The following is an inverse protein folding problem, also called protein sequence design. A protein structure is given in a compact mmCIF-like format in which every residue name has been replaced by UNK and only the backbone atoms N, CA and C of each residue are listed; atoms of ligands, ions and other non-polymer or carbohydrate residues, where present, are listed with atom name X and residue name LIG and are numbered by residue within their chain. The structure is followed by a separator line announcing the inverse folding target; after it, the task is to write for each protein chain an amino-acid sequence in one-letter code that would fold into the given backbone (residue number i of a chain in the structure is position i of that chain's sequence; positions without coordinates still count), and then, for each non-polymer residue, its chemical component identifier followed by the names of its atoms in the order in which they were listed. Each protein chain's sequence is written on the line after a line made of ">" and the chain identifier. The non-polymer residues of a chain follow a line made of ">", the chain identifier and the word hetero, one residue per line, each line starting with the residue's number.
data_IF_038015891342
#
_entry.id   IF_038015891342
#
_cell.length_a   1.000
_cell.length_b   1.000
_cell.length_c   1.000
_cell.angle_alpha   90.00
_cell.angle_beta   90.00
_cell.angle_gamma   90.00
#
_symmetry.space_group_name_H-M   'P 1'
#
loop_
_entity.id
_entity.type
_entity.pdbx_description
1 polymer ?
#
# COMPACT_ATOMS: atom_id res chain seq x y z
N UNK A 1 8.28 -66.68 -36.26
CA UNK A 1 8.74 -65.67 -36.48
C UNK A 1 8.12 -64.36 -36.31
N UNK A 2 7.89 -64.17 -35.06
CA UNK A 2 7.38 -62.69 -34.47
C UNK A 2 8.36 -61.68 -34.73
N UNK A 3 7.48 -60.54 -35.05
CA UNK A 3 8.64 -59.53 -34.95
C UNK A 3 7.87 -58.61 -33.80
N UNK A 4 9.06 -57.64 -33.69
CA UNK A 4 8.52 -56.83 -32.00
C UNK A 4 8.59 -55.65 -32.85
N UNK A 5 6.92 -54.88 -32.36
CA UNK A 5 6.72 -53.95 -33.05
C UNK A 5 7.33 -52.92 -31.03
N UNK A 6 8.60 -52.27 -31.32
CA UNK A 6 8.96 -51.17 -30.46
C UNK A 6 9.31 -50.09 -31.24
N UNK A 7 8.48 -49.36 -31.37
CA UNK A 7 8.94 -47.84 -31.68
C UNK A 7 7.45 -47.16 -31.74
N UNK A 8 6.86 -46.29 -30.97
CA UNK A 8 5.76 -45.59 -30.45
C UNK A 8 5.89 -44.93 -29.01
N UNK A 9 6.86 -44.94 -28.47
CA UNK A 9 6.63 -43.94 -27.06
C UNK A 9 7.80 -43.21 -26.73
N UNK A 10 8.43 -42.74 -28.14
CA UNK A 10 9.34 -41.49 -27.77
C UNK A 10 9.11 -40.34 -28.23
N UNK A 11 7.43 -39.75 -28.86
CA UNK A 11 7.02 -38.42 -29.54
C UNK A 11 6.19 -38.34 -28.52
N UNK A 12 6.16 -38.73 -26.91
CA UNK A 12 5.07 -38.18 -26.18
C UNK A 12 5.99 -37.61 -24.72
N UNK A 13 7.20 -37.52 -24.50
CA UNK A 13 8.25 -37.27 -23.53
C UNK A 13 8.94 -35.84 -23.94
N UNK A 14 8.47 -35.46 -24.73
CA UNK A 14 9.36 -34.06 -25.00
C UNK A 14 8.16 -32.79 -25.30
N UNK A 15 6.73 -33.11 -25.27
CA UNK A 15 5.64 -31.93 -25.06
C UNK A 15 5.43 -31.79 -23.55
N UNK A 16 6.24 -32.77 -22.69
CA UNK A 16 5.34 -32.38 -21.04
C UNK A 16 6.49 -31.82 -19.97
N UNK A 17 7.25 -30.97 -21.20
CA UNK A 17 8.36 -30.10 -20.20
C UNK A 17 9.20 -28.45 -20.43
N UNK A 18 7.41 -28.04 -21.15
CA UNK A 18 7.25 -26.84 -21.18
C UNK A 18 6.30 -25.99 -20.68
N UNK A 19 5.35 -26.11 -19.64
CA UNK A 19 4.66 -26.02 -18.83
C UNK A 19 4.85 -26.14 -17.31
N UNK A 20 6.27 -25.81 -16.92
CA UNK A 20 6.36 -24.97 -15.28
C UNK A 20 7.06 -23.78 -15.13
N UNK A 21 6.56 -23.11 -15.88
CA UNK A 21 6.56 -21.36 -15.67
C UNK A 21 5.75 -21.26 -14.24
N UNK A 22 6.37 -21.23 -13.15
CA UNK A 22 6.05 -21.21 -11.84
C UNK A 22 5.85 -20.11 -11.47
N UNK A 23 4.82 -18.92 -11.65
CA UNK A 23 4.28 -18.07 -11.47
C UNK A 23 4.57 -17.80 -9.80
N UNK A 24 5.92 -17.07 -10.02
CA UNK A 24 6.41 -17.06 -8.47
C UNK A 24 5.16 -15.97 -7.59
N UNK A 25 4.44 -16.20 -7.09
CA UNK A 25 3.60 -15.29 -6.12
C UNK A 25 4.95 -14.94 -4.95
N UNK A 26 5.17 -13.63 -4.95
CA UNK A 26 6.14 -12.67 -4.22
C UNK A 26 5.45 -13.25 -2.91
N UNK A 27 5.67 -13.49 -1.76
CA UNK A 27 5.28 -13.99 -0.53
C UNK A 27 5.83 -12.77 0.32
N UNK A 28 4.93 -12.33 1.49
CA UNK A 28 5.07 -10.93 2.47
C UNK A 28 6.50 -11.96 3.03
N UNK A 29 7.45 -11.13 3.44
CA UNK A 29 8.76 -11.34 4.43
C UNK A 29 9.10 -10.36 5.33
N UNK A 30 9.60 -11.23 6.52
CA UNK A 30 9.90 -10.30 7.32
C UNK A 30 11.59 -9.45 7.39
N UNK A 31 11.77 -9.89 6.25
CA UNK A 31 13.30 -9.37 5.60
C UNK A 31 12.81 -8.83 4.44
N UNK A 32 12.44 -8.79 4.05
CA UNK A 32 11.67 -8.37 2.31
C UNK A 32 13.07 -6.63 2.13
N UNK A 33 12.80 -5.77 3.29
CA UNK A 33 13.71 -4.76 2.82
C UNK A 33 15.54 -4.39 3.26
N UNK A 34 15.83 -5.53 4.27
CA UNK A 34 17.14 -6.28 4.45
C UNK A 34 18.57 -5.84 3.23
N UNK A 35 17.62 -5.84 2.64
CA UNK A 35 18.92 -5.67 1.61
C UNK A 35 18.57 -4.33 0.49
N UNK A 36 17.66 -4.36 0.44
CA UNK A 36 16.96 -2.87 -0.42
C UNK A 36 16.84 -1.64 0.37
N UNK A 37 16.59 -1.63 1.54
CA UNK A 37 16.76 -0.18 2.36
C UNK A 37 16.52 -1.05 3.82
N UNK A 38 18.44 -1.51 4.57
CA UNK A 38 18.42 -1.57 6.25
C UNK A 38 18.27 -1.28 6.81
N UNK A 39 17.59 -0.02 6.63
CA UNK A 39 17.77 0.99 7.86
C UNK A 39 16.34 1.49 8.01
N UNK A 40 15.57 0.41 7.14
CA UNK A 40 14.02 1.51 7.14
C UNK A 40 12.94 1.17 8.15
N UNK A 41 13.60 0.13 8.79
CA UNK A 41 12.45 -0.28 10.47
C UNK A 41 12.89 0.34 11.31
N UNK A 42 14.13 0.99 11.36
CA UNK A 42 14.71 1.51 12.39
C UNK A 42 13.94 3.26 12.19
N UNK A 43 14.61 3.36 10.96
CA UNK A 43 13.79 4.98 10.20
C UNK A 43 12.65 5.22 10.70
N UNK A 44 11.38 4.04 10.33
CA UNK A 44 9.78 3.86 10.67
C UNK A 44 10.13 4.30 11.97
N UNK A 45 10.24 3.28 13.25
CA UNK A 45 10.21 2.94 14.76
C UNK A 45 10.72 4.88 15.35
N UNK A 46 11.58 5.58 14.48
CA UNK A 46 12.35 6.72 15.70
C UNK A 46 11.17 7.55 15.18
N UNK A 47 10.69 7.74 13.90
CA UNK A 47 9.49 8.93 14.02
C UNK A 47 8.35 8.46 14.53
N UNK A 48 8.35 7.22 14.72
CA UNK A 48 6.89 6.62 15.40
C UNK A 48 6.96 6.79 17.12
N UNK A 49 8.42 6.46 17.70
CA UNK A 49 8.44 6.69 19.31
C UNK A 49 8.25 8.53 19.19
N UNK A 50 8.68 9.03 18.39
CA UNK A 50 8.89 10.69 18.77
C UNK A 50 7.41 11.11 18.86
N UNK A 51 6.83 10.52 17.49
CA UNK A 51 4.77 10.99 17.46
C UNK A 51 5.05 10.58 18.73
N UNK A 52 4.54 9.55 19.40
CA UNK A 52 3.95 8.94 20.31
C UNK A 52 4.36 9.65 21.73
N UNK A 53 5.91 9.79 21.83
CA UNK A 53 6.63 10.91 23.07
C UNK A 53 5.91 11.99 23.45
N UNK A 54 5.23 12.60 22.29
CA UNK A 54 4.68 13.81 21.83
C UNK A 54 2.88 14.15 22.23
N UNK A 55 2.06 12.64 21.85
CA UNK A 55 1.31 12.37 21.82
C UNK A 55 1.11 11.02 22.03
N UNK A 56 0.65 10.24 22.91
CA UNK A 56 0.53 9.27 23.84
C UNK A 56 -0.48 8.24 22.68
N UNK A 57 -1.62 8.66 22.79
CA UNK A 57 -2.83 8.48 21.38
C UNK A 57 -2.63 8.27 19.98
N UNK A 58 -1.33 8.68 19.30
CA UNK A 58 -0.46 8.56 18.48
C UNK A 58 -0.56 7.29 17.85
N UNK A 59 0.26 6.44 18.92
CA UNK A 59 -0.12 4.64 18.94
C UNK A 59 -0.79 4.26 18.82
N UNK A 60 -2.06 4.46 19.17
CA UNK A 60 -3.47 3.94 18.87
C UNK A 60 -3.87 4.46 17.39
N UNK A 61 -3.84 5.59 17.37
CA UNK A 61 -4.77 6.33 16.42
C UNK A 61 -3.42 5.66 14.97
N UNK A 62 -2.55 5.01 14.71
CA UNK A 62 -1.45 4.27 14.08
C UNK A 62 -2.25 2.75 13.94
N UNK A 63 -2.20 2.21 14.86
CA UNK A 63 -2.95 1.21 15.01
C UNK A 63 -3.95 0.80 14.68
N UNK A 64 -5.05 1.88 14.77
CA UNK A 64 -6.70 1.89 14.10
C UNK A 64 -6.21 1.84 12.58
N UNK A 65 -5.27 3.36 12.10
CA UNK A 65 -4.68 3.26 10.88
C UNK A 65 -4.48 1.88 9.89
N UNK A 66 -3.73 1.08 10.51
CA UNK A 66 -3.49 -0.44 9.66
C UNK A 66 -4.96 -0.75 10.22
N UNK A 67 -5.79 -1.35 10.72
CA UNK A 67 -6.45 -1.67 10.70
C UNK A 67 -7.93 -1.40 9.86
N UNK A 68 -8.38 -0.34 9.41
CA UNK A 68 -9.22 0.64 8.72
C UNK A 68 -8.37 0.10 7.18
N UNK A 69 -6.82 0.47 7.11
CA UNK A 69 -6.42 0.00 6.32
C UNK A 69 -7.06 -1.79 5.54
N UNK A 70 -6.87 -2.27 6.34
CA UNK A 70 -6.80 -4.11 5.84
C UNK A 70 -8.03 -4.81 6.01
N UNK A 71 -9.24 -3.58 7.11
CA UNK A 71 -10.54 -4.37 7.31
C UNK A 71 -11.50 -3.93 5.74
N UNK A 72 -11.54 -4.01 4.64
CA UNK A 72 -12.31 -3.03 3.79
C UNK A 72 -12.89 -4.22 2.85
N UNK A 73 -12.23 -5.09 1.87
CA UNK A 73 -12.98 -6.13 1.03
C UNK A 73 -11.83 -7.30 0.79
N UNK A 74 -12.42 -8.51 0.84
CA UNK A 74 -11.63 -9.75 0.52
C UNK A 74 -10.76 -9.09 -0.71
N UNK A 75 -10.55 -8.29 -1.65
CA UNK A 75 -9.56 -8.29 -2.69
C UNK A 75 -9.05 -6.13 -2.31
N UNK A 76 -9.26 -5.69 -1.58
CA UNK A 76 -8.91 -5.02 -1.01
C UNK A 76 -8.13 -4.88 0.05
N UNK A 77 -7.25 -5.04 0.59
CA UNK A 77 -6.88 -5.71 1.93
C UNK A 77 -5.75 -4.55 2.31
N UNK A 78 -4.91 -4.58 2.79
CA UNK A 78 -3.71 -3.91 3.24
C UNK A 78 -2.95 -3.33 2.15
N UNK A 79 -3.26 -2.24 2.13
CA UNK A 79 -2.65 -1.94 0.46
C UNK A 79 -2.46 -0.28 0.47
N UNK A 80 -2.58 0.11 1.58
CA UNK A 80 -2.81 1.84 1.49
C UNK A 80 -3.32 2.40 1.19
N UNK A 81 -4.65 2.55 0.62
CA UNK A 81 -5.52 2.92 -0.04
C UNK A 81 -6.44 3.70 0.81
N UNK A 82 -6.54 3.51 2.06
CA UNK A 82 -6.46 4.73 3.37
C UNK A 82 -6.02 5.80 3.13
N UNK A 83 -4.77 6.07 2.71
CA UNK A 83 -3.70 6.85 2.78
C UNK A 83 -4.41 8.09 1.56
N UNK A 84 -4.63 7.90 0.73
CA UNK A 84 -5.52 8.45 -0.60
C UNK A 84 -6.31 9.68 -0.67
N UNK A 85 -5.81 10.49 -0.69
CA UNK A 85 -6.66 11.96 -0.45
C UNK A 85 -7.38 12.14 -1.74
N UNK A 86 -8.80 12.78 -1.57
CA UNK A 86 -9.80 13.20 -2.55
C UNK A 86 -9.35 14.01 -3.53
N UNK A 87 -9.36 13.50 -4.89
CA UNK A 87 -9.10 14.79 -5.74
C UNK A 87 -10.38 15.25 -7.16
N UNK A 88 -10.49 16.34 -7.87
CA UNK A 88 -11.71 16.49 -8.27
C UNK A 88 -12.09 15.57 -9.03
N UNK A 89 -11.31 14.68 -9.51
CA UNK A 89 -11.81 13.28 -10.37
C UNK A 89 -11.81 11.80 -9.64
N UNK A 90 -11.51 11.77 -8.21
CA UNK A 90 -11.15 10.59 -7.36
C UNK A 90 -11.55 10.74 -5.92
N UNK A 91 -12.41 10.08 -5.03
CA UNK A 91 -12.93 9.60 -3.90
C UNK A 91 -12.10 8.82 -3.39
N UNK A 92 -11.16 9.28 -2.32
CA UNK A 92 -10.79 8.17 -1.03
C UNK A 92 -11.55 7.69 -0.25
N UNK A 93 -10.72 7.25 0.38
CA UNK A 93 -11.95 6.54 2.25
C UNK A 93 -11.62 7.87 3.22
N UNK A 94 -11.32 8.52 3.29
CA UNK A 94 -11.07 9.46 4.70
C UNK A 94 -12.51 10.21 5.22
N UNK A 95 -13.36 9.88 3.51
CA UNK A 95 -14.66 10.71 4.07
C UNK A 95 -15.84 9.66 3.96
N UNK A 96 -15.47 8.23 4.20
CA UNK A 96 -16.18 7.04 4.81
C UNK A 96 -16.61 7.96 6.18
N UNK A 97 -17.58 7.22 6.91
CA UNK A 97 -18.73 7.67 8.07
C UNK A 97 -17.51 6.83 9.09
N UNK A 98 -16.73 5.42 9.18
CA UNK A 98 -15.96 5.48 10.26
C UNK A 98 -14.46 5.71 10.19
N UNK A 99 -14.32 6.97 9.32
CA UNK A 99 -13.21 7.83 9.06
C UNK A 99 -12.82 9.54 9.06
N UNK A 100 -14.19 9.34 8.86
CA UNK A 100 -14.34 11.10 8.71
C UNK A 100 -14.23 11.47 9.91
N UNK A 101 -13.21 12.71 10.68
CA UNK A 101 -12.84 13.31 11.91
C UNK A 101 -12.83 11.86 12.79
N UNK A 102 -12.27 11.15 12.32
CA UNK A 102 -11.96 9.86 13.18
C UNK A 102 -10.53 9.08 13.32
N UNK A 103 -10.11 8.73 11.94
CA UNK A 103 -8.79 8.36 11.78
C UNK A 103 -7.87 9.26 11.45
N UNK A 104 -6.55 8.91 12.19
CA UNK A 104 -5.70 10.26 12.19
C UNK A 104 -4.33 9.86 12.44
N UNK A 105 -3.34 10.43 12.23
CA UNK A 105 -1.94 9.76 12.17
C UNK A 105 -1.33 9.60 10.67
N UNK A 106 -2.11 10.18 10.10
CA UNK A 106 -1.44 10.73 8.40
C UNK A 106 -0.16 11.70 8.10
N UNK A 107 -0.26 12.23 8.43
CA UNK A 107 1.14 13.03 8.93
C UNK A 107 2.23 12.89 9.56
N UNK A 108 2.09 11.81 10.07
CA UNK A 108 3.27 10.54 10.54
C UNK A 108 3.71 9.70 9.75
N UNK A 109 2.74 9.60 8.91
CA UNK A 109 3.17 8.27 7.43
C UNK A 109 3.94 9.43 6.83
N UNK A 110 3.34 10.32 6.67
CA UNK A 110 4.29 11.41 5.50
C UNK A 110 5.54 11.49 6.01
N UNK A 111 5.39 12.13 7.57
CA UNK A 111 7.25 12.26 7.57
C UNK A 111 7.78 10.84 7.69
N UNK A 112 7.26 9.65 8.01
CA UNK A 112 7.91 8.45 7.54
C UNK A 112 8.26 8.37 6.37
N UNK A 113 7.40 8.53 5.63
CA UNK A 113 7.33 8.34 3.86
C UNK A 113 8.66 9.27 3.43
N UNK A 114 8.69 10.44 3.96
CA UNK A 114 9.64 11.51 3.41
C UNK A 114 11.21 11.25 3.61
N UNK A 115 11.22 10.97 4.53
CA UNK A 115 12.53 9.85 5.33
C UNK A 115 13.05 8.80 4.83
N UNK A 116 12.31 7.93 4.37
CA UNK A 116 12.61 6.75 3.72
C UNK A 116 12.58 7.33 2.28
N UNK A 117 12.20 7.81 1.29
CA UNK A 117 12.33 8.11 0.31
C UNK A 117 13.78 9.39 0.05
N UNK A 118 13.78 10.13 1.13
CA UNK A 118 15.52 10.37 1.01
C UNK A 118 16.72 9.41 1.42
N UNK A 119 15.94 8.43 1.94
CA UNK A 119 17.13 7.37 2.41
C UNK A 119 17.51 5.73 1.36
N UNK A 120 16.03 5.48 0.78
CA UNK A 120 16.03 4.21 0.00
C UNK A 120 14.93 5.13 -1.11
N UNK A 121 15.06 5.70 -2.01
CA UNK A 121 13.72 6.40 -3.31
C UNK A 121 13.16 5.14 -3.54
N UNK A 122 11.85 4.84 -3.59
CA UNK A 122 11.13 4.01 -4.37
C UNK A 122 11.02 2.70 -4.10
N UNK A 123 11.81 2.61 -2.74
CA UNK A 123 12.12 1.14 -2.08
C UNK A 123 10.99 0.39 -1.16
N UNK A 124 10.12 1.36 -0.01
CA UNK A 124 9.33 1.04 1.09
C UNK A 124 7.90 1.46 0.79
N UNK A 125 7.41 0.52 0.60
CA UNK A 125 5.67 1.04 -0.03
C UNK A 125 5.05 1.68 1.23
N UNK A 126 3.85 2.18 1.21
CA UNK A 126 3.22 2.88 2.26
C UNK A 126 2.36 2.31 2.96
N UNK A 127 1.61 1.22 1.99
CA UNK A 127 1.17 0.10 3.19
C UNK A 127 1.93 -0.81 4.09
N UNK A 128 3.28 -1.24 3.83
CA UNK A 128 4.32 -1.64 5.04
C UNK A 128 4.48 -0.86 5.71
N UNK A 129 4.76 0.92 5.87
CA UNK A 129 4.64 2.01 6.70
C UNK A 129 3.55 1.35 7.58
N UNK A 130 2.40 1.77 7.16
CA UNK A 130 1.07 1.87 7.97
C UNK A 130 0.91 0.40 9.05
N UNK A 131 1.59 -0.75 8.62
CA UNK A 131 1.56 -2.04 9.02
C UNK A 131 2.94 -2.04 9.92
N UNK A 132 3.98 -1.34 10.00
CA UNK A 132 4.96 -1.56 10.63
C UNK A 132 4.59 -0.15 11.85
N UNK A 133 4.13 0.99 11.58
CA UNK A 133 3.78 1.97 12.68
C UNK A 133 2.82 1.35 13.69
N UNK A 134 1.74 0.82 13.29
CA UNK A 134 0.62 0.19 14.45
C UNK A 134 1.53 -0.66 15.02
N UNK A 135 2.65 -1.36 14.73
CA UNK A 135 3.24 -2.34 15.84
C UNK A 135 4.19 -1.49 16.81
N UNK A 136 4.83 -0.70 15.95
CA UNK A 136 6.11 0.19 16.65
C UNK A 136 5.28 1.09 17.79
N UNK A 137 4.42 1.67 17.19
CA UNK A 137 3.07 3.14 17.95
C UNK A 137 2.28 1.50 19.15
N UNK A 138 2.13 0.18 19.28
CA UNK A 138 1.58 -0.34 20.34
C UNK A 138 2.84 -0.84 21.18
N UNK A 139 3.93 -1.48 20.72
CA UNK A 139 5.33 -1.14 21.36
C UNK A 139 5.27 -0.14 22.28
N UNK A 140 5.74 1.14 21.50
CA UNK A 140 6.11 2.34 22.24
C UNK A 140 4.95 2.49 23.48
N UNK A 141 3.48 2.11 23.78
CA UNK A 141 3.01 2.09 24.87
C UNK A 141 2.76 0.85 25.30
N UNK A 142 3.78 0.23 25.31
CA UNK A 142 3.96 -1.09 26.59
C UNK A 142 3.31 -2.35 26.05
N UNK A 143 3.27 -2.61 24.73
CA UNK A 143 2.02 -3.64 24.31
C UNK A 143 3.12 -4.73 23.89
N UNK A 144 3.05 -6.10 23.15
CA UNK A 144 3.19 -6.84 22.36
C UNK A 144 3.59 -6.29 21.51
N UNK A 145 5.44 -6.57 20.76
CA UNK A 145 6.05 -7.16 19.58
C UNK A 145 5.15 -7.99 18.71
N UNK A 146 5.27 -7.91 17.41
CA UNK A 146 5.01 -9.25 16.40
C UNK A 146 6.03 -8.99 15.47
N UNK A 147 5.88 -9.88 14.41
CA UNK A 147 6.82 -10.25 13.22
C UNK A 147 6.53 -9.62 12.53
N UNK A 148 6.32 -8.19 12.19
CA UNK A 148 5.36 -7.77 11.05
C UNK A 148 6.01 -8.09 9.41
N UNK A 149 4.99 -9.30 8.89
CA UNK A 149 5.66 -9.09 7.53
C UNK A 149 5.68 -7.85 6.72
N UNK A 150 6.97 -7.68 5.48
CA UNK A 150 6.71 -7.09 4.88
C UNK A 150 6.73 -7.36 2.99
N UNK A 151 6.68 -6.53 2.46
CA UNK A 151 6.65 -6.74 1.01
C UNK A 151 5.26 -6.82 0.07
N UNK A 152 4.40 -5.93 0.68
CA UNK A 152 2.57 -5.33 0.43
C UNK A 152 3.35 -3.97 -0.56
N UNK A 153 2.66 -3.86 -1.47
CA UNK A 153 2.25 -3.11 -2.82
C UNK A 153 0.89 -1.59 -2.32
N UNK A 154 1.03 -0.34 -2.93
CA UNK A 154 0.15 0.27 -2.90
C UNK A 154 -0.81 0.25 -3.68
N UNK A 155 -1.82 0.27 -3.63
CA UNK A 155 -3.19 0.18 -4.28
C UNK A 155 -2.63 1.95 -5.14
N UNK A 156 -3.47 1.58 -6.86
CA UNK A 156 -3.59 2.73 -7.43
C UNK A 156 -5.06 3.25 -6.79
N UNK A 157 -6.04 2.40 -6.53
CA UNK A 157 -7.76 2.78 -5.89
C UNK A 157 -7.85 2.88 -4.56
N UNK A 158 -9.11 3.57 -4.39
CA UNK A 158 -9.54 3.75 -2.77
C UNK A 158 -11.30 3.05 -2.69
N UNK A 159 -11.93 2.46 -2.10
CA UNK A 159 -13.33 2.29 -1.85
C UNK A 159 -13.97 3.27 -0.76
N UNK A 160 -14.53 3.93 -0.82
CA UNK A 160 -15.40 5.06 -0.19
C UNK A 160 -16.42 4.20 0.23
N UNK A 161 -16.94 3.30 -0.78
CA UNK A 161 -18.53 2.07 -0.56
C UNK A 161 -17.61 1.07 0.41
N UNK A 162 -17.23 0.72 -0.04
CA UNK A 162 -16.25 -0.82 0.76
C UNK A 162 -16.35 -0.20 2.50
N UNK A 163 -15.29 0.87 2.28
CA UNK A 163 -15.12 1.72 4.15
C UNK A 163 -16.25 1.58 4.74
N UNK A 164 -17.38 2.21 3.72
CA UNK A 164 -18.80 2.73 4.56
C UNK A 164 -19.46 0.78 4.53
N UNK A 165 -19.09 -0.33 4.26
CA UNK A 165 -20.02 -1.31 4.08
C UNK A 165 -18.96 -2.27 4.74
N UNK A 166 -17.65 -2.57 5.18
CA UNK A 166 -17.08 -3.39 5.79
C UNK A 166 -16.47 -2.90 6.76
N UNK A 167 -16.41 -2.34 7.90
CA UNK A 167 -15.74 -2.17 8.67
C UNK A 167 -16.82 -2.09 9.85
N UNK A 168 -16.43 -2.38 11.01
CA UNK A 168 -17.43 -2.62 11.92
C UNK A 168 -17.73 -1.21 12.61
N UNK A 169 -19.71 -1.54 13.40
CA UNK A 169 -19.93 -0.13 13.48
C UNK A 169 -19.40 -0.36 14.91
N UNK A 170 -19.25 0.52 16.04
CA UNK A 170 -19.29 0.57 17.28
C UNK A 170 -20.59 0.89 17.62
N UNK A 171 -22.04 0.27 17.29
CA UNK A 171 -23.06 0.39 17.45
C UNK A 171 -23.65 -1.63 17.26
N UNK A 172 -22.78 -2.59 16.25
CA UNK A 172 -22.89 -3.47 16.24
C UNK A 172 -23.52 -4.74 17.61
N UNK A 173 -24.26 -5.72 17.51
CA UNK A 173 -23.87 -6.19 18.52
C UNK A 173 -23.36 -7.60 18.12
N UNK A 174 -22.85 -8.73 19.16
CA UNK A 174 -21.59 -9.69 18.88
C UNK A 174 -22.16 -10.61 17.52
N UNK A 175 -23.48 -10.99 17.16
CA UNK A 175 -23.74 -11.89 15.91
C UNK A 175 -22.96 -10.83 14.73
N UNK A 176 -23.03 -9.53 14.53
CA UNK A 176 -22.61 -8.91 13.55
C UNK A 176 -21.23 -8.41 13.61
N UNK A 177 -20.82 -8.24 15.07
CA UNK A 177 -19.29 -8.47 14.80
C UNK A 177 -18.48 -9.56 14.31
N UNK A 178 -19.23 -10.98 15.18
CA UNK A 178 -18.31 -12.63 14.47
C UNK A 178 -18.47 -12.31 13.20
N UNK A 179 -19.59 -12.13 12.61
CA UNK A 179 -19.96 -11.87 11.04
C UNK A 179 -18.90 -11.39 10.36
N UNK A 180 -18.78 -9.69 10.63
CA UNK A 180 -18.01 -9.17 9.64
C UNK A 180 -16.84 -9.67 10.52
N UNK A 181 -16.06 -10.14 11.02
CA UNK A 181 -14.42 -10.52 11.34
C UNK A 181 -14.46 -12.05 10.55
N UNK A 182 -15.40 -12.99 10.70
CA UNK A 182 -15.63 -14.14 9.64
C UNK A 182 -15.47 -13.92 8.13
N UNK A 183 -16.48 -12.93 7.71
CA UNK A 183 -16.32 -12.43 6.43
C UNK A 183 -14.72 -12.36 6.33
N UNK A 184 -13.51 -11.92 7.10
CA UNK A 184 -12.46 -11.45 6.70
C UNK A 184 -11.83 -13.00 6.99
N UNK A 185 -11.85 -14.01 7.73
CA UNK A 185 -11.53 -15.37 7.92
C UNK A 185 -10.94 -15.11 9.14
N UNK A 186 -11.38 -14.78 10.16
CA UNK A 186 -11.57 -14.18 11.74
C UNK A 186 -12.36 -14.86 12.01
N UNK A 187 -12.00 -15.50 13.63
CA UNK A 187 -12.74 -16.33 14.60
C UNK A 187 -13.03 -15.54 15.81
N UNK A 188 -14.14 -15.68 16.72
CA UNK A 188 -14.57 -15.19 17.83
C UNK A 188 -13.21 -14.60 18.64
N UNK A 189 -12.23 -15.93 18.76
CA UNK A 189 -11.24 -15.89 19.73
C UNK A 189 -10.36 -14.60 19.08
N UNK A 190 -10.14 -14.37 17.86
CA UNK A 190 -8.92 -13.32 17.22
C UNK A 190 -10.33 -12.20 17.63
N UNK A 191 -11.22 -12.06 16.89
CA UNK A 191 -12.22 -10.75 16.97
C UNK A 191 -12.19 -10.02 18.77
N UNK A 192 -11.81 -11.21 19.64
CA UNK A 192 -12.17 -10.76 21.19
C UNK A 192 -10.21 -10.01 21.25
N UNK A 193 -9.25 -10.60 20.68
CA UNK A 193 -8.16 -10.38 20.76
C UNK A 193 -7.50 -8.86 20.41
N UNK A 194 -8.09 -8.53 18.70
CA UNK A 194 -8.19 -7.22 18.08
C UNK A 194 -9.20 -6.21 18.61
N UNK A 195 -10.46 -6.55 19.56
CA UNK A 195 -11.26 -5.91 20.29
C UNK A 195 -10.55 -5.52 21.46
N UNK A 196 -9.38 -5.84 21.77
CA UNK A 196 -7.92 -5.68 22.88
C UNK A 196 -7.14 -4.25 22.71
N UNK A 197 -6.98 -4.23 20.99
CA UNK A 197 -6.45 -2.77 21.34
C UNK A 197 -7.23 -1.53 21.66
N UNK A 198 -8.36 -1.40 22.13
CA UNK A 198 -9.13 -0.59 22.61
C UNK A 198 -8.47 -0.11 24.44
N UNK A 199 -7.92 -1.27 24.60
CA UNK A 199 -7.02 -0.72 25.40
C UNK A 199 -6.32 0.56 26.10
N UNK A 200 -6.05 1.21 24.61
CA UNK A 200 -5.45 2.08 24.39
C UNK A 200 -6.37 3.81 23.51
N UNK A 201 -5.91 4.63 23.70
CA UNK A 201 -6.37 5.57 22.92
C UNK A 201 -8.14 5.80 23.38
N UNK A 202 -8.64 6.85 22.10
CA UNK A 202 -10.07 7.42 22.80
C UNK A 202 -11.46 7.85 21.66
N UNK A 203 -12.03 7.41 21.96
CA UNK A 203 -13.37 7.77 21.17
C UNK A 203 -13.89 8.84 21.35
N UNK A 204 -14.80 9.57 20.48
CA UNK A 204 -15.60 10.39 20.16
C UNK A 204 -17.08 10.76 21.43
N UNK A 205 -17.28 11.43 21.63
CA UNK A 205 -19.04 11.29 22.28
C UNK A 205 -19.87 10.94 21.67
N UNK A 206 -19.97 10.92 20.20
CA UNK A 206 -20.81 10.63 19.30
C UNK A 206 -20.98 9.34 19.52
N UNK A 207 -20.07 8.75 19.77
CA UNK A 207 -19.69 6.78 19.12
C UNK A 207 -20.23 6.19 20.31
N UNK A 208 -20.64 7.20 21.64
CA UNK A 208 -20.80 5.90 23.01
C UNK A 208 -21.94 6.73 23.72
N UNK A 209 -22.30 7.93 23.39
CA UNK A 209 -23.48 8.81 23.68
C UNK A 209 -25.18 7.66 24.12
N UNK A 210 -25.24 7.15 22.72
CA UNK A 210 -26.29 6.27 22.97
C UNK A 210 -26.47 5.22 24.14
N UNK A 211 -25.28 4.97 24.14
CA UNK A 211 -25.03 3.44 25.11
C UNK A 211 -25.59 4.21 26.76
N UNK A 212 -24.14 5.45 26.97
CA UNK A 212 -24.28 5.94 28.30
C UNK A 212 -25.25 6.56 28.55
N UNK A 213 -27.10 6.81 27.52
CA UNK A 213 -28.33 6.95 28.27
C UNK A 213 -28.92 5.74 28.29
N UNK A 214 -28.74 5.07 27.72
CA UNK A 214 -29.64 4.28 26.77
C UNK A 214 -29.51 2.78 27.32
N UNK A 215 -28.37 2.40 27.87
CA UNK A 215 -28.33 0.69 28.11
C UNK A 215 -28.41 0.89 29.17
N UNK A 216 -28.26 -0.38 29.20
CA UNK A 216 -28.37 -1.05 31.28
C UNK A 216 -27.38 -1.66 31.74
N UNK A 217 -26.70 -2.62 30.96
CA UNK A 217 -25.43 -2.58 31.00
C UNK A 217 -23.87 -2.35 30.41
N UNK A 218 -24.19 -0.84 31.41
CA UNK A 218 -23.24 0.05 31.90
C UNK A 218 -23.38 0.59 33.62
N UNK A 219 -22.04 -0.08 33.88
CA UNK A 219 -22.28 0.71 35.28
C UNK A 219 -22.48 1.97 35.60
N UNK A 220 -23.18 2.34 36.37
CA UNK A 220 -24.32 3.34 36.49
C UNK A 220 -23.59 4.54 36.86
N UNK A 221 -22.00 4.46 37.99
CA UNK A 221 -21.14 5.43 38.04
C UNK A 221 -20.06 5.45 36.88
N UNK A 222 -19.87 4.90 36.02
CA UNK A 222 -19.07 5.04 34.81
C UNK A 222 -19.86 6.17 33.69
N UNK A 223 -21.05 5.28 33.65
CA UNK A 223 -21.91 6.10 32.89
C UNK A 223 -21.95 7.63 33.17
N UNK A 224 -22.40 7.87 34.18
CA UNK A 224 -23.14 8.88 35.42
C UNK A 224 -21.56 9.88 34.70
N UNK A 225 -20.19 9.29 34.98
CA UNK A 225 -19.16 9.91 34.72
C UNK A 225 -18.90 10.62 33.72
N UNK A 226 -18.62 9.45 32.30
CA UNK A 226 -18.50 9.90 30.74
C UNK A 226 -19.87 11.52 30.34
N UNK A 227 -21.21 11.13 31.12
CA UNK A 227 -21.59 11.98 30.90
C UNK A 227 -21.30 13.40 30.98
N UNK A 228 -20.86 13.43 31.94
CA UNK A 228 -20.41 14.99 32.10
C UNK A 228 -19.64 15.74 31.10
N UNK A 229 -18.83 14.85 30.22
CA UNK A 229 -18.11 15.49 29.18
C UNK A 229 -18.45 15.03 27.92
N UNK A 230 -20.04 14.45 28.13
CA UNK A 230 -20.74 13.91 26.58
C UNK A 230 -22.14 14.19 27.23
N UNK A 231 -22.86 15.44 26.92
CA UNK A 231 -23.80 15.56 26.94
C UNK A 231 -25.16 14.79 25.90
N UNK A 232 -26.42 15.04 26.81
CA UNK A 232 -27.12 14.40 25.81
C UNK A 232 -27.24 14.90 24.35
N UNK A 233 -26.83 16.10 23.99
CA UNK A 233 -26.98 16.82 22.53
C UNK A 233 -26.10 17.64 22.61
N UNK A 234 -24.87 17.72 21.52
CA UNK A 234 -24.26 18.23 20.99
C UNK A 234 -22.70 17.78 22.09
N UNK A 235 -21.44 18.80 21.91
CA UNK A 235 -20.56 17.90 22.30
C UNK A 235 -20.27 16.65 21.23
N UNK A 236 -20.26 16.31 20.30
CA UNK A 236 -19.98 15.14 19.88
C UNK A 236 -18.42 14.76 19.67
N UNK A 237 -17.87 15.61 19.64
CA UNK A 237 -15.96 15.64 19.51
C UNK A 237 -15.20 15.25 21.01
N UNK A 238 -16.47 15.69 22.01
CA UNK A 238 -15.33 15.40 23.45
C UNK A 238 -15.09 14.21 23.11
N UNK A 239 -13.86 14.20 23.51
CA UNK A 239 -12.92 12.56 23.67
C UNK A 239 -12.98 12.32 24.93
N UNK A 240 -13.30 10.83 25.20
CA UNK A 240 -13.39 10.08 26.70
C UNK A 240 -12.07 8.42 26.26
N UNK A 241 -11.48 8.18 27.01
CA UNK A 241 -10.32 7.00 27.01
C UNK A 241 -11.07 5.79 26.82
N UNK A 242 -11.13 5.13 25.86
CA UNK A 242 -11.50 3.63 25.35
C UNK A 242 -11.11 2.53 26.56
N UNK A 243 -10.08 2.57 27.47
CA UNK A 243 -9.70 2.08 28.31
C UNK A 243 -9.88 3.08 29.93
N UNK A 244 -10.72 3.11 30.78
CA UNK A 244 -10.46 3.97 31.89
C UNK A 244 -9.44 3.90 33.01
N UNK A 245 -8.73 2.66 32.96
CA UNK A 245 -8.10 2.41 33.96
C UNK A 245 -6.64 2.64 33.46
N UNK A 246 -5.82 2.40 32.06
CA UNK A 246 -4.78 2.66 31.85
C UNK A 246 -5.14 2.90 30.69
N UNK A 247 -5.65 4.44 30.13
CA UNK A 247 -5.64 4.76 29.17
C UNK A 247 -4.45 5.20 27.74
N UNK A 248 -2.97 5.17 28.38
CA UNK A 248 -2.38 5.39 27.27
C UNK A 248 -1.17 4.31 27.66
N UNK A 249 -1.81 3.21 27.79
CA UNK A 249 -0.42 1.42 27.91
C UNK A 249 -1.47 0.71 27.81
N UNK A 250 -0.80 -0.38 26.39
CA UNK A 250 -1.22 -0.85 26.21
C UNK A 250 -1.05 -2.35 27.27
N UNK A 251 -2.22 -3.16 28.21
CA UNK A 251 -2.06 -4.00 29.26
C UNK A 251 -3.85 -4.92 28.25
N UNK A 252 -3.99 -5.46 29.75
CA UNK A 252 -5.49 -6.38 29.40
C UNK A 252 -6.82 -5.30 30.47
N UNK A 253 -6.20 -4.13 30.86
CA UNK A 253 -7.36 -3.60 31.49
C UNK A 253 -8.65 -3.56 30.70
N UNK A 254 -8.43 -3.17 29.35
CA UNK A 254 -9.82 -3.43 28.61
C UNK A 254 -10.37 -4.54 29.24
N UNK A 255 -9.98 -5.72 29.01
CA UNK A 255 -10.93 -7.11 29.58
C UNK A 255 -11.49 -6.91 31.20
N UNK A 256 -10.70 -6.47 31.88
CA UNK A 256 -11.09 -5.89 33.68
C UNK A 256 -12.61 -5.17 33.53
N UNK A 257 -12.25 -3.82 32.70
CA UNK A 257 -13.27 -3.32 32.38
C UNK A 257 -14.81 -3.69 31.91
N UNK A 258 -14.85 -4.58 30.94
CA UNK A 258 -15.41 -5.33 30.37
C UNK A 258 -16.42 -6.35 31.19
N UNK A 259 -15.52 -6.34 32.06
CA UNK A 259 -16.21 -7.61 33.41
C UNK A 259 -16.64 -6.52 34.51
N UNK A 260 -16.58 -5.73 34.54
CA UNK A 260 -17.08 -4.38 35.58
C UNK A 260 -17.81 -3.37 35.13
N UNK A 261 -18.46 -4.01 33.74
CA UNK A 261 -19.43 -3.21 33.07
C UNK A 261 -18.65 -1.86 32.62
N UNK A 262 -17.51 -1.39 32.54
CA UNK A 262 -16.86 -0.41 31.84
C UNK A 262 -16.28 -0.52 30.84
N UNK A 263 -17.20 -1.37 29.43
CA UNK A 263 -16.80 -1.19 28.40
C UNK A 263 -17.18 0.27 27.63
N UNK A 264 -16.16 1.21 26.84
CA UNK A 264 -17.03 1.78 26.73
C UNK A 264 -17.73 2.28 25.33
N UNK A 265 -17.46 1.54 24.40
CA UNK A 265 -18.44 1.79 23.18
C UNK A 265 -19.50 0.37 23.42
N UNK A 266 -20.71 0.56 22.85
CA UNK A 266 -21.67 -0.75 22.48
C UNK A 266 -20.95 -1.99 22.02
N UNK A 267 -20.21 -1.88 21.09
CA UNK A 267 -19.79 -3.28 20.63
C UNK A 267 -18.16 -3.80 21.70
N UNK A 268 -18.22 -3.18 22.46
CA UNK A 268 -17.17 -3.34 23.16
C UNK A 268 -17.98 -4.00 24.70
N UNK A 269 -18.72 -3.77 24.64
CA UNK A 269 -19.62 -4.80 26.35
C UNK A 269 -20.43 -5.42 25.56
N UNK A 270 -20.66 -5.94 24.25
CA UNK A 270 -21.04 -7.05 23.72
C UNK A 270 -20.57 -7.99 23.37
N UNK A 271 -18.62 -7.79 23.96
CA UNK A 271 -18.01 -9.06 23.98
C UNK A 271 -18.27 -9.98 25.23
N UNK A 272 -18.52 -8.83 26.48
CA UNK A 272 -19.11 -9.54 27.64
C UNK A 272 -20.31 -9.40 28.47
N UNK A 273 -21.44 -9.85 27.63
CA UNK A 273 -23.07 -9.55 27.54
C UNK A 273 -23.94 -10.96 27.95
N UNK A 274 -23.10 -12.33 27.93
CA UNK A 274 -23.79 -13.40 28.61
C UNK A 274 -23.16 -14.00 27.69
N UNK A 275 -23.03 -13.84 26.34
CA UNK A 275 -22.29 -14.55 24.69
C UNK A 275 -21.20 -15.60 25.04
N UNK A 276 -21.01 -16.34 23.92
CA UNK A 276 -19.74 -17.29 23.51
C UNK A 276 -18.46 -16.64 23.83
N UNK A 277 -18.60 -15.08 23.68
CA UNK A 277 -17.16 -14.68 24.02
C UNK A 277 -16.72 -14.41 25.31
N UNK A 278 -17.88 -14.19 25.93
CA UNK A 278 -17.48 -14.14 28.19
C UNK A 278 -16.08 -15.19 28.39
N UNK A 279 -16.19 -16.60 27.73
CA UNK A 279 -15.17 -17.60 28.63
C UNK A 279 -13.68 -16.53 28.03
N UNK A 280 -13.40 -16.22 26.79
CA UNK A 280 -12.59 -15.58 26.23
C UNK A 280 -12.10 -14.05 27.07
N UNK A 281 -13.42 -13.57 27.32
CA UNK A 281 -12.80 -12.02 27.97
C UNK A 281 -12.10 -12.58 29.72
N UNK A 282 -12.96 -13.53 29.75
CA UNK A 282 -12.23 -14.06 31.35
C UNK A 282 -10.88 -14.42 31.12
N UNK A 283 -10.57 -15.13 30.28
CA UNK A 283 -9.35 -16.02 29.98
C UNK A 283 -7.94 -14.29 29.76
N UNK A 284 -8.18 -13.47 28.71
CA UNK A 284 -7.32 -12.19 28.75
C UNK A 284 -7.56 -11.53 29.70
N UNK A 285 -8.28 -11.45 30.68
CA UNK A 285 -8.49 -10.14 32.07
C UNK A 285 -8.02 -10.89 32.96
N UNK A 286 -7.49 -12.20 33.15
CA UNK A 286 -6.80 -12.78 34.13
C UNK A 286 -5.09 -13.14 33.78
N UNK A 287 -5.13 -13.93 32.15
CA UNK A 287 -3.72 -13.92 32.15
C UNK A 287 -3.04 -13.27 31.07
N UNK A 288 -2.45 -11.79 31.15
CA UNK A 288 -2.11 -10.66 30.17
C UNK A 288 -1.10 -11.85 29.36
N UNK A 289 -0.30 -12.59 29.45
CA UNK A 289 0.48 -12.93 28.52
C UNK A 289 -0.42 -13.65 27.18
N UNK A 290 -1.44 -14.21 27.48
CA UNK A 290 -2.17 -14.83 26.15
C UNK A 290 -2.75 -14.05 25.59
N UNK A 291 -3.03 -12.88 26.23
CA UNK A 291 -3.89 -11.60 25.35
C UNK A 291 -2.52 -10.97 24.21
N UNK A 292 -1.42 -11.05 24.86
CA UNK A 292 -0.58 -10.47 24.45
C UNK A 292 0.03 -11.22 23.02
N UNK A 293 -0.25 -12.57 23.46
CA UNK A 293 0.31 -13.67 22.17
C UNK A 293 -0.47 -14.12 21.25
N UNK A 294 -1.80 -13.76 21.68
CA UNK A 294 -2.91 -14.23 20.36
C UNK A 294 -3.26 -12.51 19.74
N UNK A 295 -3.26 -11.40 20.67
CA UNK A 295 -3.15 -10.23 19.54
C UNK A 295 -2.16 -10.34 18.66
N UNK A 296 -0.64 -10.34 19.17
CA UNK A 296 0.34 -10.72 17.81
C UNK A 296 0.08 -11.05 16.44
N UNK A 297 -0.08 -12.52 17.12
CA UNK A 297 -0.79 -13.77 15.78
C UNK A 297 -2.08 -12.77 15.37
N UNK A 298 -2.71 -12.13 15.57
CA UNK A 298 -3.88 -11.95 15.14
C UNK A 298 -3.64 -10.87 14.48
N UNK A 299 -2.92 -9.86 14.63
CA UNK A 299 -2.08 -8.70 14.21
C UNK A 299 -0.80 -9.03 12.73
N UNK A 300 -0.48 -9.96 13.12
CA UNK A 300 0.23 -11.01 12.01
C UNK A 300 -0.77 -11.22 10.95
N UNK A 301 -2.17 -12.09 11.34
CA UNK A 301 -2.81 -12.75 10.11
C UNK A 301 -3.77 -11.06 9.79
N UNK A 302 -4.13 -10.65 10.36
CA UNK A 302 -4.59 -9.06 9.53
C UNK A 302 -3.56 -8.50 8.24
N UNK A 303 -2.49 -7.87 9.19
CA UNK A 303 -1.73 -7.65 8.41
C UNK A 303 -1.28 -8.39 6.73
N UNK A 304 -2.23 -9.94 6.95
CA UNK A 304 -1.96 -10.75 5.60
C UNK A 304 -3.30 -10.63 4.81
N UNK A 305 -4.21 -9.79 4.87
CA UNK A 305 -5.40 -9.72 4.08
C UNK A 305 -5.07 -9.04 2.75
N UNK A 306 -5.33 -10.01 1.71
CA UNK A 306 -5.34 -9.83 0.14
C UNK A 306 -4.17 -8.43 -0.31
N UNK A 307 -2.95 -8.71 0.00
CA UNK A 307 -1.66 -7.62 0.37
C UNK A 307 -1.62 -7.76 -1.26
N UNK A 308 -1.81 -6.35 -2.03
CA UNK A 308 -0.75 -6.28 -3.82
C UNK A 308 0.45 -6.68 -3.41
N UNK A 309 1.30 -7.68 -4.47
CA UNK A 309 2.49 -7.88 -3.98
C UNK A 309 3.30 -8.21 -5.16
N UNK A 310 4.46 -8.89 -5.66
CA UNK A 310 5.25 -8.65 -6.80
C UNK A 310 5.00 -7.27 -8.03
N UNK A 311 3.96 -7.39 -9.17
CA UNK A 311 3.93 -6.32 -10.29
C UNK A 311 2.70 -5.67 -9.69
N UNK A 312 1.89 -6.01 -8.88
CA UNK A 312 0.45 -5.86 -8.73
C UNK A 312 0.64 -4.27 -7.75
N UNK A 313 -0.28 -3.36 -7.87
CA UNK A 313 -0.04 -2.13 -7.43
C UNK A 313 1.36 -1.47 -7.57
N UNK A 314 1.85 -0.04 -6.47
CA UNK A 314 2.56 0.83 -6.66
C UNK A 314 3.36 0.63 -5.61
N UNK A 315 4.88 1.35 -6.33
CA UNK A 315 5.28 1.91 -4.49
C UNK A 315 5.19 3.68 -4.57
N UNK A 316 4.02 3.46 -3.87
CA UNK A 316 4.02 5.62 -3.93
C UNK A 316 4.90 6.18 -3.13
N UNK A 317 5.17 7.36 -4.35
CA UNK A 317 6.66 8.36 -3.23
C UNK A 317 6.00 9.06 -2.20
N UNK A 318 4.65 9.08 -2.82
CA UNK A 318 3.66 10.33 -1.49
C UNK A 318 2.38 9.82 -1.70
N UNK A 319 2.45 9.12 -0.30
CA UNK A 319 1.02 8.07 0.44
C UNK A 319 0.18 9.37 0.21
N UNK A 320 -0.05 9.82 -0.02
CA UNK A 320 -1.44 10.57 -0.07
C UNK A 320 -2.29 10.82 -1.57
N UNK A 321 -1.15 10.67 -2.21
CA UNK A 321 -1.28 10.91 -3.88
C UNK A 321 -1.29 9.72 -4.50
N UNK A 322 -2.23 9.05 -5.64
CA UNK A 322 -1.74 8.33 -6.31
C UNK A 322 -0.71 8.75 -7.67
N UNK A 323 0.44 8.66 -7.83
CA UNK A 323 1.38 8.87 -9.00
C UNK A 323 0.69 8.62 -10.24
N UNK A 324 -0.33 8.21 -10.64
CA UNK A 324 -1.03 7.32 -11.47
C UNK A 324 -0.33 7.36 -13.20
N UNK A 325 0.90 7.02 -13.15
CA UNK A 325 1.52 6.46 -13.43
C UNK A 325 1.41 5.25 -13.87
N UNK A 326 1.23 4.77 -15.11
CA UNK A 326 0.88 2.92 -15.13
C UNK A 326 1.72 2.49 -16.41
N UNK A 327 1.57 1.48 -16.61
CA UNK A 327 2.25 0.95 -18.11
C UNK A 327 1.61 1.04 -19.73
N UNK A 328 1.00 1.90 -19.19
CA UNK A 328 0.33 2.63 -20.27
C UNK A 328 1.09 4.25 -20.89
N UNK A 329 1.16 4.74 -19.69
CA UNK A 329 2.32 6.40 -19.59
C UNK A 329 3.44 5.61 -20.16
N UNK A 330 4.03 4.42 -19.17
CA UNK A 330 5.35 4.00 -19.68
C UNK A 330 5.88 3.84 -21.41
N UNK A 331 4.72 3.23 -21.55
CA UNK A 331 4.38 3.25 -23.21
C UNK A 331 4.58 4.55 -24.30
N UNK A 332 3.76 5.05 -23.68
CA UNK A 332 3.16 6.29 -24.11
C UNK A 332 4.44 7.44 -24.11
N UNK A 333 5.12 7.29 -22.84
CA UNK A 333 6.56 8.88 -22.97
C UNK A 333 7.81 8.04 -23.61
N UNK A 334 7.84 6.97 -23.51
CA UNK A 334 9.11 6.55 -24.32
C UNK A 334 8.88 6.89 -25.37
N UNK A 335 7.64 7.05 -26.08
CA UNK A 335 7.56 7.70 -27.63
C UNK A 335 8.24 8.85 -27.81
N UNK A 336 8.42 9.84 -26.79
CA UNK A 336 9.78 10.90 -26.95
C UNK A 336 10.57 10.62 -27.41
N UNK A 337 11.26 9.35 -27.41
CA UNK A 337 12.40 8.76 -28.48
C UNK A 337 11.93 9.19 -30.18
N UNK A 338 10.79 9.45 -30.66
CA UNK A 338 10.94 10.08 -31.90
C UNK A 338 11.46 11.08 -31.81
N UNK A 339 11.77 11.95 -31.43
CA UNK A 339 12.66 13.17 -31.59
C UNK A 339 14.05 12.50 -31.31
N UNK A 340 15.20 13.10 -31.38
CA UNK A 340 16.71 13.86 -31.02
C UNK A 340 17.45 12.74 -31.19
N UNK A 341 18.21 12.70 -31.14
CA UNK A 341 19.99 11.58 -31.43
C UNK A 341 20.42 10.94 -29.73
N UNK A 342 20.82 9.97 -29.60
CA UNK A 342 21.46 9.18 -29.08
C UNK A 342 22.96 9.39 -28.88
N UNK A 343 23.99 9.39 -27.94
CA UNK A 343 25.54 9.10 -28.48
C UNK A 343 25.91 7.78 -28.42
N UNK A 344 26.76 7.62 -29.00
CA UNK A 344 27.02 6.31 -29.20
C UNK A 344 27.50 5.21 -27.39
N UNK A 345 28.31 5.94 -26.97
CA UNK A 345 28.26 5.43 -25.77
C UNK A 345 26.81 5.11 -24.89
N UNK A 346 25.80 5.53 -25.00
CA UNK A 346 24.50 4.56 -24.83
C UNK A 346 24.40 4.04 -25.57
N UNK A 347 24.43 3.36 -26.66
CA UNK A 347 24.07 2.47 -26.94
C UNK A 347 25.19 1.16 -27.76
N UNK A 348 26.14 1.59 -27.36
CA UNK A 348 27.34 0.48 -27.66
C UNK A 348 27.02 -0.53 -27.46
N UNK A 349 26.72 -1.04 -25.87
CA UNK A 349 26.76 -2.51 -25.61
C UNK A 349 25.43 -3.22 -26.17
N UNK A 350 24.69 -2.30 -26.56
CA UNK A 350 23.81 -3.11 -27.05
C UNK A 350 23.87 -3.32 -28.58
N UNK A 351 24.41 -2.83 -29.78
CA UNK A 351 24.63 -3.18 -31.19
C UNK A 351 25.42 -4.57 -31.17
N UNK A 352 26.48 -4.35 -29.96
CA UNK A 352 27.20 -5.17 -29.89
C UNK A 352 27.30 -6.93 -29.30
N UNK A 353 25.98 -6.69 -28.22
CA UNK A 353 26.36 -7.71 -27.19
C UNK A 353 24.60 -8.36 -27.08
N UNK A 354 23.43 -7.18 -27.60
CA UNK A 354 22.18 -7.94 -27.41
C UNK A 354 21.63 -8.75 -28.88
N UNK A 355 21.02 -10.07 -28.70
CA UNK A 355 20.58 -10.78 -29.93
C UNK A 355 19.24 -10.16 -30.50
N UNK A 356 18.88 -9.26 -29.96
CA UNK A 356 17.18 -8.79 -30.04
C UNK A 356 17.17 -7.72 -31.00
N UNK A 357 18.21 -7.14 -31.80
CA UNK A 357 18.17 -6.35 -32.68
C UNK A 357 18.53 -7.18 -34.47
N UNK A 358 17.91 -6.10 -34.74
CA UNK A 358 17.80 -6.43 -36.30
C UNK A 358 19.58 -6.40 -37.15
N UNK A 359 20.17 -7.41 -37.22
CA UNK A 359 20.94 -7.64 -37.58
C UNK A 359 21.60 -6.41 -38.98
N UNK A 360 20.91 -6.12 -39.72
CA UNK A 360 21.07 -4.78 -40.35
C UNK A 360 21.15 -3.46 -39.94
N UNK A 361 20.24 -3.23 -39.09
CA UNK A 361 20.31 -2.03 -37.83
C UNK A 361 21.34 -1.56 -37.09
N UNK A 362 21.86 -2.89 -36.57
CA UNK A 362 23.22 -2.95 -35.92
C UNK A 362 24.40 -2.67 -36.54
N UNK A 363 24.58 -3.61 -38.06
CA UNK A 363 25.49 -2.97 -38.49
C UNK A 363 25.52 -2.12 -39.14
N UNK A 364 24.34 -1.23 -39.58
CA UNK A 364 24.49 0.31 -39.84
C UNK A 364 24.78 1.32 -38.82
N UNK A 365 24.62 1.20 -37.27
CA UNK A 365 25.01 1.14 -36.60
C UNK A 365 26.56 1.36 -35.87
N UNK A 366 26.75 0.23 -36.11
CA UNK A 366 28.33 -0.17 -35.86
C UNK A 366 29.55 0.81 -37.07
N UNK A 367 29.01 1.39 -38.00
CA UNK A 367 29.82 2.47 -38.71
C UNK A 367 30.09 3.50 -38.17
N UNK A 368 28.60 4.27 -36.88
CA UNK A 368 28.76 5.50 -36.64
C UNK A 368 29.35 4.66 -35.35
N UNK A 369 29.27 4.21 -34.85
CA UNK A 369 29.27 4.20 -33.11
C UNK A 369 30.94 2.59 -33.47
N UNK A 370 32.26 2.86 -33.34
CA UNK A 370 33.35 1.52 -33.23
C UNK A 370 32.68 1.37 -31.99
N UNK A 371 33.73 0.10 -32.02
CA UNK A 371 33.85 -0.87 -30.29
C UNK A 371 34.37 -0.23 -29.46
N UNK A 372 35.56 0.85 -30.05
CA UNK A 372 36.38 1.97 -29.28
C UNK A 372 36.55 3.37 -29.73
N UNK A 373 36.42 4.31 -28.67
CA UNK A 373 36.13 5.69 -29.85
C UNK A 373 34.94 6.15 -29.82
N UNK A 374 34.83 7.33 -30.38
CA UNK A 374 33.65 7.19 -30.74
C UNK A 374 32.50 7.56 -30.23
N UNK A 375 32.70 7.97 -28.92
CA UNK A 375 31.53 8.17 -28.07
C UNK A 375 30.80 9.28 -28.06
N UNK A 376 31.17 10.32 -28.44
CA UNK A 376 29.90 11.16 -28.79
C UNK A 376 29.41 11.19 -30.06
N UNK A 377 29.86 10.32 -30.86
CA UNK A 377 29.27 10.17 -32.43
C UNK A 377 27.46 10.05 -31.83
N UNK A 378 26.84 10.65 -32.79
CA UNK A 378 25.21 10.80 -32.50
C UNK A 378 24.44 9.73 -33.63
N UNK A 379 23.60 9.01 -33.07
CA UNK A 379 22.51 8.18 -33.74
C UNK A 379 21.03 8.76 -33.62
N UNK A 380 20.25 9.03 -34.94
CA UNK A 380 19.00 9.04 -34.30
C UNK A 380 18.23 8.04 -33.59
N UNK A 381 17.26 8.43 -32.83
CA UNK A 381 16.29 7.52 -31.80
C UNK A 381 15.29 6.40 -32.72
N UNK A 382 14.86 7.36 -34.05
CA UNK A 382 14.31 6.85 -34.67
C UNK A 382 14.60 7.40 -36.55
N UNK A 383 14.16 7.14 -37.66
CA UNK A 383 13.89 7.28 -38.88
C UNK A 383 13.18 8.93 -39.09
N UNK A 384 12.97 9.76 -38.10
CA UNK A 384 12.23 11.04 -38.36
C UNK A 384 12.50 11.60 -37.08
N UNK A 385 13.96 11.69 -37.12
CA UNK A 385 14.25 12.57 -35.33
C UNK A 385 14.20 13.83 -35.22
N UNK A 386 13.14 14.57 -36.03
CA UNK A 386 12.95 16.04 -36.06
C UNK A 386 11.19 16.41 -36.29
N UNK A 387 10.58 14.94 -35.77
CA UNK A 387 9.18 14.82 -36.33
C UNK A 387 8.71 14.04 -34.83
N UNK A 388 7.32 14.68 -34.06
CA UNK A 388 6.77 13.37 -33.56
C UNK A 388 5.82 12.74 -34.24
N UNK A 389 6.13 11.44 -34.53
CA UNK A 389 5.69 10.66 -35.31
C UNK A 389 4.93 9.24 -34.19
N UNK A 390 4.71 8.39 -36.00
CA UNK A 390 4.52 6.94 -35.27
C UNK A 390 6.03 5.92 -35.17
N UNK A 391 7.02 6.96 -35.83
CA UNK A 391 8.32 5.67 -36.85
C UNK A 391 8.98 5.09 -35.79
N UNK A 392 9.22 5.89 -34.05
CA UNK A 392 9.58 5.61 -33.23
C UNK A 392 9.02 3.79 -33.06
N UNK A 393 7.47 3.66 -32.46
CA UNK A 393 6.95 2.32 -32.38
C UNK A 393 7.03 1.09 -33.86
N UNK A 394 7.28 1.98 -34.79
CA UNK A 394 7.14 1.21 -36.33
C UNK A 394 8.68 0.58 -36.05
N UNK A 395 9.35 1.21 -35.43
CA UNK A 395 11.01 0.44 -35.16
C UNK A 395 10.77 -0.52 -34.92
N UNK A 396 10.19 -0.45 -33.38
CA UNK A 396 10.23 -1.73 -32.38
C UNK A 396 9.43 -3.18 -33.05
N UNK A 397 8.97 -2.47 -33.87
CA UNK A 397 8.17 -3.92 -34.55
C UNK A 397 9.01 -4.93 -35.27
N UNK A 398 9.96 -4.06 -35.51
CA UNK A 398 11.15 -4.71 -36.44
C UNK A 398 12.39 -4.95 -35.85
N UNK A 399 12.73 -5.06 -34.11
CA UNK A 399 13.51 -4.97 -33.85
C UNK A 399 14.65 -3.64 -33.73
N UNK A 400 14.06 -2.91 -34.23
CA UNK A 400 15.13 -1.51 -34.53
C UNK A 400 14.84 -0.41 -33.49
N UNK A 401 14.71 -0.76 -32.10
CA UNK A 401 14.99 0.33 -30.68
C UNK A 401 16.55 0.22 -30.64
N UNK A 402 16.82 1.30 -30.84
CA UNK A 402 17.96 1.98 -30.33
C UNK A 402 18.87 1.70 -29.49
N UNK A 403 18.16 1.64 -28.33
CA UNK A 403 18.97 1.64 -26.68
C UNK A 403 18.13 0.18 -26.32
N UNK A 404 18.28 -0.05 -25.41
CA UNK A 404 18.03 -1.54 -24.74
C UNK A 404 16.78 -1.65 -24.04
N UNK A 405 16.63 -0.37 -23.39
CA UNK A 405 15.04 -0.14 -22.64
C UNK A 405 14.01 0.31 -23.74
N UNK A 406 14.13 0.66 -25.35
CA UNK A 406 13.34 0.99 -25.90
C UNK A 406 12.80 -0.62 -26.48
N UNK A 407 13.35 -1.05 -26.66
CA UNK A 407 13.03 -3.02 -27.31
C UNK A 407 12.41 -3.76 -26.78
N UNK A 408 13.03 -3.56 -25.16
CA UNK A 408 11.97 -3.93 -24.21
C UNK A 408 10.78 -4.05 -24.18
N UNK A 409 10.38 -2.65 -24.78
CA UNK A 409 8.90 -2.61 -25.08
C UNK A 409 7.88 -3.18 -25.81
N UNK A 410 9.14 -3.85 -26.66
CA UNK A 410 8.42 -4.74 -27.53
C UNK A 410 9.15 -6.04 -27.98
N UNK A 411 9.03 -7.09 -26.45
CA UNK A 411 9.47 -8.15 -26.32
C UNK A 411 8.64 -9.61 -25.79
N UNK A 412 7.30 -9.57 -26.53
CA UNK A 412 6.34 -10.90 -25.67
C UNK A 412 5.44 -10.47 -24.40
N UNK A 413 5.57 -8.84 -24.18
CA UNK A 413 5.48 -8.77 -22.58
C UNK A 413 3.81 -7.56 -22.68
N UNK A 414 3.46 -7.44 -21.60
CA UNK A 414 2.56 -6.88 -21.80
C UNK A 414 2.41 -5.23 -21.89
N UNK A 415 3.38 -4.89 -22.85
CA UNK A 415 3.27 -3.47 -23.62
C UNK A 415 3.10 -3.56 -24.95
N UNK A 416 2.81 -5.08 -25.64
CA UNK A 416 3.38 -5.43 -26.90
C UNK A 416 1.72 -4.80 -27.61
N UNK A 417 0.86 -4.81 -27.05
CA UNK A 417 -0.37 -4.34 -27.89
C UNK A 417 -0.48 -3.15 -27.87
N UNK A 418 -0.05 -2.16 -26.87
CA UNK A 418 0.39 -0.51 -27.04
C UNK A 418 1.18 -0.33 -28.20
N UNK A 419 2.13 -1.03 -27.96
CA UNK A 419 3.92 -0.72 -29.12
C UNK A 419 2.79 -0.78 -30.58
N UNK A 420 2.19 -2.03 -30.75
CA UNK A 420 1.66 -2.08 -31.92
C UNK A 420 0.66 -1.25 -32.24
N UNK A 421 -0.44 -1.04 -30.85
CA UNK A 421 -1.35 -0.19 -31.48
C UNK A 421 -0.91 1.48 -32.08
N UNK A 422 0.08 2.48 -31.15
CA UNK A 422 0.53 3.37 -31.20
C UNK A 422 1.92 2.76 -33.35
N UNK A 423 1.68 2.24 -33.50
CA UNK A 423 2.43 1.92 -34.20
C UNK A 423 1.84 2.36 -35.67
N UNK A 424 0.72 2.40 -35.97
CA UNK A 424 -0.38 2.40 -37.15
C UNK A 424 -1.12 4.12 -36.71
N UNK A 425 -1.14 4.23 -35.61
CA UNK A 425 -2.55 5.26 -34.73
C UNK A 425 -2.22 5.94 -34.28
N UNK A 426 -1.46 7.47 -34.85
CA UNK A 426 -1.13 8.36 -34.72
C UNK A 426 -1.95 9.17 -33.41
N UNK A 427 -3.46 9.34 -33.91
CA UNK A 427 -4.12 9.91 -32.89
C UNK A 427 -4.28 9.10 -31.37
N UNK A 428 -4.04 7.60 -31.44
CA UNK A 428 -3.94 6.90 -29.82
C UNK A 428 -2.81 7.51 -29.50
N UNK A 429 -1.79 7.50 -30.30
CA UNK A 429 -0.42 7.46 -29.34
C UNK A 429 -0.56 9.05 -28.94
N UNK A 430 -0.49 10.23 -29.85
CA UNK A 430 -0.50 11.44 -29.50
C UNK A 430 -1.55 12.02 -28.14
N UNK A 431 -2.20 11.18 -27.99
CA UNK A 431 -3.80 11.76 -26.87
C UNK A 431 -2.74 11.00 -25.80
N UNK A 432 -2.80 9.45 -25.41
CA UNK A 432 -1.98 9.25 -24.40
C UNK A 432 -0.70 9.94 -24.12
N UNK A 433 0.04 10.47 -24.95
CA UNK A 433 1.35 10.85 -24.55
C UNK A 433 1.08 12.07 -23.50
N UNK A 434 0.11 12.94 -24.57
CA UNK A 434 0.11 14.24 -23.83
C UNK A 434 -1.07 13.87 -22.84
N UNK A 435 -1.51 13.12 -22.19
CA UNK A 435 -1.83 12.40 -20.93
C UNK A 435 -1.29 12.22 -19.77
N UNK A 436 -0.33 11.51 -20.67
CA UNK A 436 1.05 11.17 -19.86
C UNK A 436 1.92 11.77 -19.55
N UNK A 437 2.12 12.80 -20.53
CA UNK A 437 2.99 14.41 -20.18
C UNK A 437 2.35 15.06 -18.63
N UNK A 438 0.91 15.33 -18.71
CA UNK A 438 0.18 15.91 -17.96
C UNK A 438 0.57 15.23 -16.49
N UNK A 439 0.27 13.87 -16.32
CA UNK A 439 0.49 13.02 -15.29
C UNK A 439 2.22 13.10 -15.00
N UNK A 440 3.14 12.81 -15.53
CA UNK A 440 4.49 13.30 -15.53
C UNK A 440 5.09 14.46 -15.07
N UNK A 441 4.29 15.81 -15.64
CA UNK A 441 4.46 17.26 -14.90
C UNK A 441 4.13 17.38 -14.09
N UNK A 442 3.09 16.93 -13.13
CA UNK A 442 2.29 16.51 -11.50
C UNK A 442 3.00 15.73 -10.67
N UNK A 443 4.18 15.41 -10.63
CA UNK A 443 4.75 14.67 -10.16
C UNK A 443 5.82 15.25 -9.12
N UNK A 444 5.02 16.05 -7.93
CA UNK A 444 5.66 16.74 -6.74
C UNK A 444 5.89 17.95 -7.26
N UNK A 445 5.73 18.98 -7.93
CA UNK A 445 5.91 20.13 -8.00
C UNK A 445 5.51 20.67 -7.19
N UNK A 446 6.69 21.60 -6.84
CA UNK A 446 6.78 22.58 -5.73
C UNK A 446 5.95 23.85 -6.22
N UNK A 447 4.98 23.84 -5.33
CA UNK A 447 3.70 24.84 -5.15
C UNK A 447 3.75 25.97 -3.67
N UNK A 448 3.24 27.18 -4.03
CA UNK A 448 3.37 28.24 -2.88
C UNK A 448 4.81 28.84 -2.48
N UNK A 449 4.93 28.78 -1.27
CA UNK A 449 5.88 28.82 -0.32
C UNK A 449 7.63 27.69 -0.35
N UNK A 450 7.11 26.62 -1.25
CA UNK A 450 8.07 25.73 -0.98
C UNK A 450 9.02 25.78 -2.03
N UNK A 451 9.16 26.71 -3.20
CA UNK A 451 9.91 26.58 -4.00
C UNK A 451 10.04 28.51 -4.25
N UNK A 452 10.68 28.80 -5.62
CA UNK A 452 10.38 29.97 -6.38
C UNK A 452 10.66 30.31 -7.43
N UNK A 453 9.84 31.17 -7.64
CA UNK A 453 9.97 31.61 -9.10
C UNK A 453 11.16 32.55 -9.56
N UNK A 454 12.06 31.30 -10.48
CA UNK A 454 13.29 32.23 -10.46
C UNK A 454 13.57 33.02 -11.93
N UNK A 455 14.10 34.08 -11.74
CA UNK A 455 14.13 35.06 -12.77
C UNK A 455 15.50 34.71 -13.76
N UNK A 456 16.31 33.58 -13.18
CA UNK A 456 17.18 33.22 -14.17
C UNK A 456 17.30 31.31 -14.09
N UNK A 457 16.93 30.89 -14.88
CA UNK A 457 16.79 29.34 -14.79
C UNK A 457 18.00 28.59 -14.64
N UNK A 458 18.59 29.45 -13.96
CA UNK A 458 20.37 28.35 -13.90
C UNK A 458 20.46 28.66 -12.59
N UNK A 459 20.02 29.78 -12.03
CA UNK A 459 20.17 30.24 -10.56
C UNK A 459 19.28 30.10 -9.56
N UNK A 460 19.41 29.85 -8.29
CA UNK A 460 18.56 29.82 -6.81
C UNK A 460 18.82 31.64 -7.08
N UNK A 461 17.52 32.28 -6.66
CA UNK A 461 17.31 33.70 -6.75
C UNK A 461 17.66 34.01 -5.38
#
# INVERSE_FOLDING_TARGET
>A
MGFSSKSTKFLFLVCLSYFLVGTAFAQLSTTFYAKSCPNALSTIKSVVDSAVKTEARMGASLLRLHFHDCFLLLEQGCDGSILLDDTANFTGEKTAGSNLNSVRGYDVIDTIKSQLESLCPGVVSCADIVAVAARDGTVALNGPSWAVQLGRRDSTTASLSAANANIPSFLSNLTVLISDFSNKGFTAKELVALSGSHTIGQARCITFRTRIYNETNINSAFATSLQANCPSTGGDANLSPLDTTSPTTFDNAYFTNLRSQKGLLHSDQQLFSGGSTNAQVIIYSTIPATFRTDFGNAMIKMGSLSPLTGTSGQIRNNCRKNQNLDVGDLVALSGAHTIGFSRCVIYRSRIYNDTNIDPAFAQSLKYICPPTGGDSNLAPLDPTPARFDTAYYSDLLHSRGLLHSDQALFSGGSTDDLVTTYSYNPLAFFAAFAKSMVKMGNIEPLTGNQGQIRRNCRVVN
#
